data_IF_763467055299
#
_entry.id   IF_763467055299
#
_cell.length_a   1.000
_cell.length_b   1.000
_cell.length_c   1.000
_cell.angle_alpha   90.00
_cell.angle_beta   90.00
_cell.angle_gamma   90.00
#
_symmetry.space_group_name_H-M   'P 1'
#
loop_
_entity.id
_entity.type
_entity.pdbx_description
1 polymer ?
#
# COMPACT_ATOMS: atom_id res chain seq x y z
N UNK A 1 21.02 28.49 -14.85
CA UNK A 1 18.97 28.65 -14.64
C UNK A 1 19.06 27.82 -14.03
N UNK A 2 18.09 28.26 -12.45
CA UNK A 2 17.30 27.66 -12.22
C UNK A 2 15.65 27.67 -12.36
N UNK A 3 15.07 26.66 -12.82
CA UNK A 3 13.67 26.84 -13.26
C UNK A 3 13.09 26.56 -11.74
N UNK A 4 12.32 27.52 -11.23
CA UNK A 4 11.91 27.59 -9.88
C UNK A 4 10.51 26.66 -9.84
N UNK A 5 10.58 25.80 -9.05
CA UNK A 5 9.61 24.66 -9.11
C UNK A 5 10.02 23.33 -9.55
N UNK A 6 11.41 22.80 -10.60
CA UNK A 6 11.71 21.85 -11.55
C UNK A 6 11.10 20.68 -10.58
N UNK A 7 11.83 20.73 -9.19
CA UNK A 7 11.82 19.36 -8.54
C UNK A 7 10.05 18.75 -8.60
N UNK A 8 8.93 19.48 -8.21
CA UNK A 8 7.70 19.83 -7.89
C UNK A 8 7.42 19.23 -9.50
N UNK A 9 7.30 20.13 -10.39
CA UNK A 9 7.26 19.46 -11.77
C UNK A 9 7.90 18.13 -12.13
N UNK A 10 9.16 17.80 -11.94
CA UNK A 10 9.37 16.53 -12.27
C UNK A 10 8.72 15.41 -11.23
N UNK A 11 8.05 15.24 -10.21
CA UNK A 11 7.75 14.74 -8.85
C UNK A 11 6.11 14.64 -9.85
N UNK A 12 5.40 15.53 -10.05
CA UNK A 12 4.09 15.80 -10.70
C UNK A 12 4.34 14.53 -11.87
N UNK A 13 4.82 14.93 -12.67
CA UNK A 13 5.23 14.22 -14.31
C UNK A 13 5.55 12.07 -13.50
N UNK A 14 6.54 12.76 -12.79
CA UNK A 14 7.13 10.82 -12.95
C UNK A 14 5.79 10.28 -11.56
N UNK A 15 4.90 10.87 -10.76
CA UNK A 15 4.16 10.15 -10.42
C UNK A 15 2.52 10.12 -11.05
N UNK A 16 2.39 10.86 -11.77
CA UNK A 16 1.84 10.58 -13.41
C UNK A 16 1.59 9.42 -13.97
N UNK A 17 3.08 9.52 -14.59
CA UNK A 17 3.33 8.01 -15.11
C UNK A 17 3.31 7.47 -14.38
N UNK A 18 3.94 6.97 -13.51
CA UNK A 18 3.42 5.85 -12.52
C UNK A 18 2.31 5.38 -12.42
N UNK A 19 1.23 6.10 -12.31
CA UNK A 19 0.24 6.03 -12.10
C UNK A 19 -0.71 4.99 -13.64
N UNK A 20 -0.18 5.57 -15.04
CA UNK A 20 -0.29 5.69 -16.16
C UNK A 20 0.07 4.40 -16.23
N UNK A 21 1.04 3.88 -15.70
CA UNK A 21 1.61 2.29 -16.12
C UNK A 21 1.17 1.47 -15.59
N UNK A 22 0.63 1.91 -13.81
CA UNK A 22 -0.16 1.13 -13.25
C UNK A 22 -1.91 1.07 -13.80
N UNK A 23 -2.35 1.93 -14.82
CA UNK A 23 -4.19 1.34 -15.31
C UNK A 23 -4.80 2.97 -13.97
N UNK A 24 -4.11 3.12 -13.70
CA UNK A 24 -5.03 3.93 -12.78
C UNK A 24 -5.00 5.78 -13.41
N UNK A 25 -5.58 5.63 -14.25
CA UNK A 25 -6.22 7.01 -14.67
C UNK A 25 -6.88 8.08 -14.22
N UNK A 26 -8.19 7.25 -13.97
CA UNK A 26 -8.92 8.23 -13.05
C UNK A 26 -8.34 8.59 -11.78
N UNK A 27 -7.21 8.04 -11.29
CA UNK A 27 -6.52 8.79 -10.23
C UNK A 27 -5.61 9.75 -10.38
N UNK A 28 -5.11 9.52 -11.42
CA UNK A 28 -4.03 10.63 -12.38
C UNK A 28 -4.85 11.90 -12.65
N UNK A 29 -6.16 11.83 -13.61
CA UNK A 29 -6.70 12.48 -14.18
C UNK A 29 -7.46 13.78 -12.95
N UNK A 30 -8.03 12.94 -11.86
CA UNK A 30 -8.39 13.46 -10.73
C UNK A 30 -7.82 14.12 -9.60
N UNK A 31 -6.58 14.23 -9.97
CA UNK A 31 -5.44 14.45 -9.21
C UNK A 31 -4.17 15.59 -9.20
N UNK A 32 -4.15 15.87 -10.97
CA UNK A 32 -3.24 16.81 -11.92
C UNK A 32 -3.82 17.42 -12.51
N UNK A 33 -3.58 19.05 -12.00
CA UNK A 33 -4.10 19.94 -12.48
C UNK A 33 -3.31 20.16 -14.21
N UNK A 34 -4.07 20.78 -15.33
CA UNK A 34 -2.95 21.55 -16.16
C UNK A 34 -2.23 22.02 -16.11
N UNK A 35 -2.08 22.76 -14.96
CA UNK A 35 -1.14 23.74 -14.34
C UNK A 35 -0.23 23.85 -13.42
N UNK A 36 1.60 23.72 -13.68
CA UNK A 36 2.20 23.61 -12.80
C UNK A 36 3.01 24.71 -12.20
N UNK A 37 2.17 24.99 -10.60
CA UNK A 37 2.98 25.96 -10.19
C UNK A 37 2.75 25.35 -8.33
N UNK A 38 3.59 26.22 -7.63
CA UNK A 38 3.81 25.58 -6.14
C UNK A 38 2.78 25.07 -5.56
N UNK A 39 1.84 26.35 -5.20
CA UNK A 39 0.52 25.82 -4.52
C UNK A 39 -0.12 24.89 -4.67
N UNK A 40 -0.62 24.49 -6.65
CA UNK A 40 -0.68 23.66 -7.27
C UNK A 40 -0.33 22.14 -6.61
N UNK A 41 1.07 22.32 -6.77
CA UNK A 41 1.82 20.75 -6.14
C UNK A 41 1.28 20.02 -5.24
N UNK A 42 1.25 21.10 -3.81
CA UNK A 42 1.09 20.90 -2.68
C UNK A 42 -0.42 20.28 -2.65
N UNK A 43 -1.44 20.97 -3.59
CA UNK A 43 -2.94 20.79 -3.35
C UNK A 43 -3.28 19.06 -4.81
N UNK A 44 -2.08 19.03 -5.60
CA UNK A 44 -2.06 17.83 -6.53
C UNK A 44 -1.69 16.25 -5.41
N UNK A 45 -0.79 16.79 -4.55
CA UNK A 45 0.19 15.75 -3.81
C UNK A 45 -1.04 15.05 -2.39
N UNK A 46 -1.73 16.08 -1.85
CA UNK A 46 -2.90 16.20 -0.69
C UNK A 46 -4.05 15.27 -1.93
N UNK A 47 -4.24 15.64 -2.64
CA UNK A 47 -5.20 14.83 -3.49
C UNK A 47 -5.18 13.52 -3.77
N UNK A 48 -3.95 13.20 -4.06
CA UNK A 48 -3.54 11.82 -4.70
C UNK A 48 -3.50 11.16 -2.93
N UNK A 49 -2.78 11.39 -1.86
CA UNK A 49 -2.89 10.64 -0.90
C UNK A 49 -4.32 10.61 -0.49
N UNK A 50 -5.05 11.19 -0.44
CA UNK A 50 -6.58 11.07 -0.55
C UNK A 50 -7.00 10.35 -0.99
N UNK A 51 -6.91 10.00 -2.49
CA UNK A 51 -7.67 9.21 -3.93
C UNK A 51 -7.24 8.13 -4.78
N UNK A 52 -5.63 7.80 -3.54
CA UNK A 52 -5.03 6.55 -4.21
C UNK A 52 -5.66 5.57 -3.33
N UNK A 53 -6.01 5.36 -2.58
CA UNK A 53 -6.75 4.19 -1.65
C UNK A 53 -8.26 4.09 -1.46
N UNK A 54 -9.23 3.37 -2.01
CA UNK A 54 -10.80 3.69 -1.86
C UNK A 54 -11.26 3.92 -0.90
N UNK A 55 -10.70 4.26 0.59
CA UNK A 55 -11.20 4.37 2.12
C UNK A 55 -10.00 5.18 2.45
N UNK A 56 -10.15 6.18 2.84
CA UNK A 56 -10.01 7.11 3.67
C UNK A 56 -10.39 8.36 4.44
N UNK A 57 -9.48 8.23 5.72
CA UNK A 57 -9.58 9.12 6.81
C UNK A 57 -8.86 10.01 6.92
N UNK A 58 -8.51 11.67 7.23
CA UNK A 58 -7.32 12.73 7.81
C UNK A 58 -8.40 13.04 9.41
N UNK A 59 -8.01 13.26 9.99
CA UNK A 59 -7.97 13.68 11.38
C UNK A 59 -6.82 14.89 11.65
N UNK A 60 -7.00 15.87 11.69
CA UNK A 60 -5.98 16.47 12.71
C UNK A 60 -6.31 16.67 14.20
N UNK A 61 -5.03 15.96 14.73
CA UNK A 61 -4.98 15.54 16.40
C UNK A 61 -4.18 16.87 17.30
N UNK A 62 -5.01 18.59 17.67
CA UNK A 62 -4.31 19.15 18.08
C UNK A 62 -3.17 19.10 19.16
N UNK A 63 -4.59 18.28 20.04
CA UNK A 63 -3.27 18.24 21.52
C UNK A 63 -1.62 17.42 21.43
N UNK A 64 -1.61 17.48 19.93
CA UNK A 64 -0.09 16.87 20.07
C UNK A 64 0.17 17.20 18.58
N UNK A 65 -0.31 18.14 18.06
CA UNK A 65 0.04 18.60 16.83
C UNK A 65 0.59 17.79 15.81
N UNK A 66 -0.33 16.79 15.61
CA UNK A 66 -0.37 15.55 14.43
C UNK A 66 -1.52 15.17 13.72
N UNK A 67 -1.15 15.45 12.42
CA UNK A 67 -2.03 14.66 11.34
C UNK A 67 -2.05 13.67 11.39
N UNK A 68 -3.42 12.73 11.12
CA UNK A 68 -3.82 11.25 10.83
C UNK A 68 -4.48 10.86 10.09
N UNK A 69 -3.76 10.21 9.08
CA UNK A 69 -3.97 9.49 7.58
C UNK A 69 -4.69 8.45 8.14
N UNK A 70 -5.97 7.62 7.74
CA UNK A 70 -5.68 6.36 7.69
C UNK A 70 -6.70 5.85 6.26
N UNK A 71 -5.53 5.02 5.37
CA UNK A 71 -6.03 4.54 4.46
C UNK A 71 -5.95 2.62 4.64
N UNK A 72 -6.87 2.68 3.69
CA UNK A 72 -7.21 1.26 3.30
C UNK A 72 -7.63 1.08 2.10
N UNK A 73 -7.56 -0.27 1.30
CA UNK A 73 -8.05 -0.38 -0.04
C UNK A 73 -8.58 -2.54 0.13
N UNK A 74 -9.43 -2.63 -1.17
CA UNK A 74 -9.59 -4.15 -1.16
C UNK A 74 -8.21 -4.52 -1.47
N UNK A 75 -7.13 -4.04 -2.23
CA UNK A 75 -5.95 -4.98 -2.34
C UNK A 75 -5.44 -4.72 -1.08
N UNK A 76 -4.99 -4.21 0.02
CA UNK A 76 -4.83 -4.46 1.27
C UNK A 76 -5.33 -5.67 1.82
N UNK A 77 -6.94 -5.74 1.84
CA UNK A 77 -7.59 -6.34 2.59
C UNK A 77 -7.27 -8.08 1.97
N UNK A 78 -7.02 -8.10 0.84
CA UNK A 78 -7.20 -9.31 -0.19
C UNK A 78 -5.41 -9.52 0.22
N UNK A 79 -4.65 -8.96 0.34
CA UNK A 79 -3.41 -9.47 0.46
C UNK A 79 -3.47 -9.65 2.27
N UNK A 80 -3.80 -9.49 2.83
CA UNK A 80 -4.03 -10.13 4.59
C UNK A 80 -4.55 -11.03 4.61
N UNK A 81 -5.54 -11.22 4.12
CA UNK A 81 -6.54 -12.51 4.16
C UNK A 81 -5.56 -13.79 3.44
N UNK A 82 -4.89 -13.83 1.87
CA UNK A 82 -4.09 -14.42 1.70
C UNK A 82 -2.83 -14.72 2.18
N UNK A 83 -2.02 -14.10 2.95
CA UNK A 83 -1.05 -14.53 4.46
C UNK A 83 -1.68 -14.71 4.97
N UNK A 84 -2.48 -14.96 5.90
CA UNK A 84 -3.74 -15.58 6.67
C UNK A 84 -3.79 -16.96 6.61
N UNK A 85 -4.28 -17.37 5.18
CA UNK A 85 -4.41 -18.07 4.59
C UNK A 85 -3.37 -19.55 4.33
N UNK A 86 -2.29 -18.31 3.64
CA UNK A 86 -0.82 -19.33 3.80
C UNK A 86 -0.26 -19.66 5.09
N UNK A 87 -0.61 -18.69 6.89
CA UNK A 87 0.12 -18.85 7.78
C UNK A 87 -0.87 -20.53 8.12
N UNK A 88 -2.25 -20.30 8.23
CA UNK A 88 -3.11 -21.25 8.56
C UNK A 88 -2.83 -22.71 7.76
N UNK A 89 -2.76 -22.68 6.52
CA UNK A 89 -1.74 -23.58 5.73
C UNK A 89 -0.46 -24.53 5.72
N UNK A 90 0.53 -23.09 7.02
CA UNK A 90 1.52 -24.01 7.35
C UNK A 90 1.53 -23.81 8.55
N UNK A 91 0.85 -23.91 9.69
CA UNK A 91 0.65 -24.10 11.04
C UNK A 91 1.46 -22.61 11.64
N UNK A 92 1.90 -21.28 10.85
CA UNK A 92 2.22 -20.25 11.26
C UNK A 92 1.71 -19.09 11.55
N UNK A 93 1.88 -18.33 13.18
CA UNK A 93 1.27 -17.58 13.76
C UNK A 93 1.44 -15.85 12.77
N UNK A 94 -0.07 -15.36 13.38
CA UNK A 94 0.27 -13.96 11.96
C UNK A 94 1.79 -13.24 12.20
N UNK A 95 2.13 -12.81 13.79
CA UNK A 95 3.50 -12.36 14.16
C UNK A 95 5.08 -12.81 13.59
N UNK A 96 4.75 -14.12 12.71
CA UNK A 96 5.99 -14.56 12.72
C UNK A 96 5.53 -15.04 10.77
N UNK A 97 4.33 -14.69 10.25
CA UNK A 97 3.95 -14.65 9.04
C UNK A 97 4.81 -14.09 7.84
N UNK A 98 5.93 -14.39 7.19
CA UNK A 98 6.83 -13.79 6.45
C UNK A 98 6.11 -13.02 5.01
N UNK A 99 5.28 -13.33 4.71
CA UNK A 99 4.40 -11.76 4.37
C UNK A 99 3.67 -10.88 4.75
N UNK A 100 3.41 -10.82 5.79
CA UNK A 100 3.54 -10.20 7.31
C UNK A 100 4.67 -8.98 6.82
N UNK A 101 5.37 -9.61 7.42
CA UNK A 101 7.05 -9.09 7.75
C UNK A 101 7.39 -8.27 6.19
N UNK A 102 7.12 -8.75 5.22
CA UNK A 102 7.75 -8.47 3.90
C UNK A 102 6.66 -7.37 3.75
N UNK A 103 5.46 -6.93 3.80
CA UNK A 103 4.51 -5.79 3.78
C UNK A 103 5.69 -4.93 5.16
N UNK A 104 5.41 -4.95 5.80
CA UNK A 104 6.30 -4.30 7.11
C UNK A 104 7.36 -3.58 6.38
N UNK A 105 8.08 -4.34 6.07
CA UNK A 105 9.22 -4.24 5.59
C UNK A 105 9.13 -2.93 3.87
N UNK A 106 8.66 -3.45 3.39
CA UNK A 106 7.91 -2.58 2.07
C UNK A 106 7.51 -1.20 2.25
N UNK A 107 6.35 -1.56 3.33
CA UNK A 107 5.76 -0.01 3.46
C UNK A 107 7.46 0.65 4.24
N UNK A 108 7.80 0.14 5.55
CA UNK A 108 8.79 0.94 5.80
C UNK A 108 9.95 1.58 5.10
N UNK A 109 10.10 0.75 3.80
CA UNK A 109 11.29 1.57 3.00
C UNK A 109 10.54 2.48 2.07
N UNK A 110 9.42 2.72 2.03
CA UNK A 110 8.84 3.99 1.49
C UNK A 110 8.55 4.81 3.12
N UNK A 111 7.89 4.86 3.77
CA UNK A 111 7.98 5.70 5.14
C UNK A 111 8.74 6.30 5.91
N UNK A 112 9.87 5.39 6.22
CA UNK A 112 10.77 5.66 6.92
C UNK A 112 11.60 6.93 6.50
N UNK A 113 11.35 7.95 5.89
CA UNK A 113 12.42 8.95 5.36
C UNK A 113 12.01 9.88 6.15
N UNK A 114 11.65 10.40 6.91
CA UNK A 114 11.37 11.75 7.64
C UNK A 114 11.06 11.58 9.57
N UNK A 115 11.42 12.38 10.65
CA UNK A 115 11.46 11.99 11.86
C UNK A 115 9.87 12.56 12.28
N UNK A 116 9.44 13.40 11.30
CA UNK A 116 8.10 14.02 11.79
C UNK A 116 7.22 12.87 11.25
N UNK A 117 7.25 11.75 10.62
CA UNK A 117 6.51 10.72 10.00
C UNK A 117 6.53 9.75 10.69
N UNK A 118 5.68 8.85 11.24
CA UNK A 118 5.31 7.61 11.82
C UNK A 118 4.60 7.19 11.04
N UNK A 119 4.36 5.30 11.41
CA UNK A 119 3.41 4.75 10.62
C UNK A 119 3.07 3.22 11.28
N UNK A 120 1.60 3.02 11.23
CA UNK A 120 1.27 1.81 11.59
C UNK A 120 0.44 0.91 10.45
N UNK A 121 0.80 -0.47 10.14
CA UNK A 121 0.29 -1.19 9.30
C UNK A 121 -0.61 -2.07 10.63
N UNK A 122 -1.79 -1.93 10.46
CA UNK A 122 -2.85 -2.36 11.27
C UNK A 122 -3.18 -4.14 10.10
N UNK A 123 -2.91 -5.26 10.84
CA UNK A 123 -3.36 -6.42 9.67
C UNK A 123 -4.52 -7.05 10.66
N UNK A 124 -5.40 -7.56 9.61
CA UNK A 124 -6.23 -8.33 10.01
C UNK A 124 -6.99 -9.45 8.75
N UNK A 125 -6.29 -10.93 9.63
CA UNK A 125 -5.93 -12.07 8.65
C UNK A 125 -7.69 -12.28 8.85
N UNK A 126 -8.51 -12.47 9.36
CA UNK A 126 -10.33 -12.79 9.61
C UNK A 126 -10.59 -11.11 9.63
N UNK A 127 -11.00 -10.31 9.30
CA UNK A 127 -11.78 -8.96 8.81
C UNK A 127 -13.16 -9.11 9.30
N UNK A 128 -13.48 -8.34 10.26
CA UNK A 128 -14.76 -8.37 10.55
C UNK A 128 -15.86 -7.11 10.05
N UNK A 129 -14.98 -6.74 8.89
CA UNK A 129 -15.55 -5.12 8.08
C UNK A 129 -15.00 -4.80 7.12
N UNK A 130 -15.20 -4.66 6.18
CA UNK A 130 -14.32 -3.75 5.04
C UNK A 130 -13.79 -3.25 5.70
N UNK A 131 -12.31 -2.90 4.72
CA UNK A 131 -11.46 -2.15 5.42
C UNK A 131 -10.70 -1.97 6.68
N UNK A 132 -10.80 -3.47 7.22
CA UNK A 132 -10.50 -3.58 8.47
C UNK A 132 -8.81 -3.50 8.47
N UNK A 133 -7.73 -4.54 7.71
CA UNK A 133 -6.74 -3.47 7.08
C UNK A 133 -6.28 -2.43 7.00
N UNK A 134 -5.31 -1.77 7.47
CA UNK A 134 -5.22 -0.50 7.01
C UNK A 134 -3.67 -0.02 7.50
N UNK A 135 -3.57 1.19 6.98
CA UNK A 135 -2.52 2.25 7.19
C UNK A 135 -2.52 3.00 7.69
N UNK A 136 -1.74 3.34 9.07
CA UNK A 136 -1.95 4.95 9.85
C UNK A 136 -0.59 5.74 9.11
N UNK A 137 -0.90 6.41 8.98
CA UNK A 137 0.30 7.45 8.95
C UNK A 137 0.34 8.81 9.71
N UNK A 138 1.03 9.08 10.47
CA UNK A 138 0.90 10.05 11.70
C UNK A 138 2.29 11.20 11.54
N UNK A 139 1.54 12.31 11.08
CA UNK A 139 2.46 13.33 10.45
C UNK A 139 2.92 14.27 11.65
N UNK A 140 3.86 14.46 12.22
CA UNK A 140 3.56 15.51 13.40
C UNK A 140 4.29 16.97 12.89
N UNK A 141 3.89 17.94 12.94
CA UNK A 141 3.59 19.54 12.73
C UNK A 141 5.15 19.96 13.49
N UNK A 142 5.94 19.35 13.64
CA UNK A 142 6.91 19.72 14.50
C UNK A 142 7.90 20.38 13.53
N UNK A 143 7.89 19.83 12.10
CA UNK A 143 9.32 20.17 11.04
C UNK A 143 8.56 19.92 9.29
N UNK A 144 8.90 19.90 8.52
CA UNK A 144 8.35 19.74 7.18
C UNK A 144 8.34 18.10 6.86
N UNK A 145 7.12 17.39 6.20
CA UNK A 145 7.51 16.52 5.10
C UNK A 145 7.23 16.67 4.03
N UNK A 146 8.39 16.08 3.11
CA UNK A 146 8.13 15.77 1.54
C UNK A 146 6.69 15.04 1.47
N UNK A 147 5.84 15.66 0.81
CA UNK A 147 4.82 15.34 0.55
C UNK A 147 4.54 14.50 -1.07
N UNK A 148 5.55 15.29 -1.98
CA UNK A 148 5.86 14.61 -2.86
C UNK A 148 6.34 13.02 -2.97
N UNK A 149 7.43 12.86 -1.79
CA UNK A 149 8.17 11.66 -1.44
C UNK A 149 6.91 10.63 -0.46
N UNK A 150 6.02 11.08 -0.53
CA UNK A 150 4.76 10.56 0.55
C UNK A 150 4.16 9.95 -0.33
N UNK A 151 3.39 10.78 -1.00
CA UNK A 151 2.35 10.34 -2.23
C UNK A 151 3.02 9.42 -3.21
N UNK A 152 4.42 9.34 -3.71
CA UNK A 152 5.16 8.59 -3.93
C UNK A 152 5.33 7.28 -3.61
N UNK A 153 5.53 7.42 -2.55
CA UNK A 153 5.73 5.97 -1.67
C UNK A 153 4.33 5.56 -1.47
N UNK A 154 3.07 5.79 -1.18
CA UNK A 154 1.85 5.21 -1.17
C UNK A 154 1.75 5.01 -2.87
N UNK A 155 2.12 5.23 -3.49
CA UNK A 155 1.69 4.43 -4.90
C UNK A 155 2.36 3.15 -4.93
N UNK A 156 3.55 3.24 -4.71
CA UNK A 156 4.64 2.36 -4.62
C UNK A 156 4.22 0.85 -3.99
N UNK A 157 3.73 1.27 -2.63
CA UNK A 157 2.75 0.41 -1.32
C UNK A 157 1.82 -0.14 -2.04
N UNK A 158 0.72 0.47 -2.62
CA UNK A 158 -0.30 0.16 -3.58
C UNK A 158 -0.21 -0.66 -4.45
N UNK A 159 1.08 -0.63 -5.31
CA UNK A 159 1.34 -1.04 -6.66
C UNK A 159 2.01 -2.70 -6.39
N UNK A 160 2.71 -2.56 -5.28
CA UNK A 160 3.06 -3.82 -4.50
C UNK A 160 2.25 -4.62 -3.83
N UNK A 161 1.30 -4.44 -2.89
CA UNK A 161 0.02 -5.12 -2.56
C UNK A 161 -0.69 -5.71 -3.32
N UNK A 162 -0.65 -4.94 -4.87
CA UNK A 162 -1.41 -5.73 -5.93
C UNK A 162 -0.80 -6.46 -6.81
N UNK A 163 0.75 -6.58 -6.93
CA UNK A 163 1.99 -7.86 -7.20
C UNK A 163 1.82 -9.08 -6.14
N UNK A 164 2.01 -8.30 -4.73
CA UNK A 164 1.81 -9.68 -3.59
C UNK A 164 1.15 -10.48 -4.05
N UNK A 165 -0.18 -9.64 -4.55
CA UNK A 165 -1.67 -10.65 -4.22
C UNK A 165 -1.72 -11.60 -5.06
N UNK A 166 -0.97 -11.01 -6.39
CA UNK A 166 -0.92 -12.01 -7.59
C UNK A 166 -0.52 -13.13 -7.05
N UNK A 167 1.03 -12.74 -6.60
CA UNK A 167 1.77 -14.07 -6.16
C UNK A 167 1.65 -14.86 -5.49
N UNK A 168 1.49 -14.15 -4.13
CA UNK A 168 0.59 -15.22 -3.03
C UNK A 168 -0.94 -15.91 -3.88
N UNK A 169 -1.52 -15.87 -4.81
CA UNK A 169 -2.32 -16.16 -5.05
C UNK A 169 -2.10 -17.78 -5.65
N UNK A 170 -0.98 -17.57 -6.82
CA UNK A 170 -0.31 -18.22 -7.66
C UNK A 170 0.20 -19.66 -6.50
N UNK A 171 0.75 -18.91 -5.14
CA UNK A 171 1.66 -20.00 -4.60
C UNK A 171 0.57 -20.49 -3.75
N UNK A 172 -0.66 -20.25 -3.23
CA UNK A 172 -1.95 -20.82 -2.72
C UNK A 172 -2.54 -21.71 -3.92
N UNK A 173 -2.84 -21.43 -4.95
CA UNK A 173 -3.46 -22.49 -6.15
C UNK A 173 -2.38 -23.66 -6.82
N UNK A 174 -1.05 -23.43 -6.65
CA UNK A 174 -0.05 -24.43 -6.84
C UNK A 174 -0.19 -25.77 -5.47
N UNK A 175 -0.22 -25.39 -4.27
CA UNK A 175 -0.19 -26.14 -3.28
C UNK A 175 -1.78 -26.69 -3.20
N UNK A 176 -2.53 -25.74 -3.88
CA UNK A 176 -3.98 -26.96 -3.95
C UNK A 176 -4.13 -28.07 -4.85
N UNK A 177 -3.25 -27.77 -5.79
CA UNK A 177 -2.82 -28.85 -7.16
C UNK A 177 -2.38 -29.68 -6.78
N UNK A 178 -1.41 -29.36 -6.35
CA UNK A 178 -0.30 -30.94 -5.89
C UNK A 178 -0.98 -31.38 -4.36
N UNK A 179 -2.12 -31.13 -3.87
CA UNK A 179 -2.51 -31.80 -2.97
C UNK A 179 -3.82 -32.99 -3.50
N UNK A 180 -4.15 -32.17 -4.85
CA UNK A 180 -5.44 -33.05 -5.36
C UNK A 180 -4.72 -34.20 -6.27
N UNK A 181 -2.88 -33.82 -6.38
CA UNK A 181 -2.57 -35.06 -7.31
C UNK A 181 -2.25 -36.67 -6.40
N UNK A 182 -3.18 -37.11 -5.90
CA UNK A 182 -3.10 -38.74 -5.41
C UNK A 182 -4.21 -39.26 -6.02
N UNK A 183 -3.65 -39.96 -7.24
CA UNK A 183 -4.02 -41.12 -8.00
C UNK A 183 -4.03 -42.56 -6.65
N UNK A 184 -4.72 -43.61 -6.62
CA UNK A 184 -4.29 -44.79 -5.69
C UNK A 184 -3.15 -45.37 -6.15
N UNK A 185 -2.33 -45.66 -5.25
CA UNK A 185 -1.68 -47.53 -5.17
C UNK A 185 -2.70 -48.40 -5.75
N UNK A 186 -2.48 -48.88 -6.81
CA UNK A 186 -2.76 -49.82 -7.46
C UNK A 186 -2.30 -50.86 -6.81
N UNK A 187 -2.45 -51.57 -5.99
CA UNK A 187 -1.72 -52.55 -5.17
C UNK A 187 -1.91 -54.14 -6.24
N UNK A 188 -1.33 -54.29 -7.49
CA UNK A 188 -1.85 -55.61 -8.20
C UNK A 188 -0.79 -56.73 -7.38
N UNK A 189 -1.25 -57.42 -6.26
CA UNK A 189 -0.89 -58.73 -5.82
C UNK A 189 -1.56 -59.93 -7.14
N UNK A 190 -0.71 -60.81 -7.80
CA UNK A 190 -1.33 -61.59 -8.39
C UNK A 190 0.57 -62.35 -8.62
#
# INVERSE_FOLDING_TARGET
MVIDGFDEILNTLYIAKRLYDMGRYEVAEANFFDTVDYDVYYENMYGLIENIFESYYCQYYERHGMEIHVLSDPVIVDFCLLAGEYGKAHKIPDGQNPYIQEARQKIGRHLNFSYCLDWRFMVHTEPKRPFHSRIGIFIYQDDYVDLGWLAYGLVEIYEWFSDACMRLRDILQKKKADIVQLPGEEVKAA
#
